data_IF_119182192080
#
_entry.id   IF_119182192080
#
_cell.length_a   1.000
_cell.length_b   1.000
_cell.length_c   1.000
_cell.angle_alpha   90.00
_cell.angle_beta   90.00
_cell.angle_gamma   90.00
#
_symmetry.space_group_name_H-M   'P 1'
#
loop_
_entity.id
_entity.type
_entity.pdbx_description
1 polymer ?
#
# COMPACT_ATOMS: atom_id res chain seq x y z
N UNK A 1 -17.65 -11.36 -51.00
CA UNK A 1 -17.90 -11.02 -49.23
C UNK A 1 -17.18 -12.01 -48.70
N UNK A 2 -15.71 -12.15 -48.38
CA UNK A 2 -15.11 -12.86 -47.61
C UNK A 2 -15.21 -11.91 -46.32
N UNK A 3 -15.59 -13.34 -45.19
CA UNK A 3 -15.66 -12.72 -44.07
C UNK A 3 -14.56 -13.23 -43.45
N UNK A 4 -13.51 -12.61 -42.88
CA UNK A 4 -12.63 -12.42 -42.04
C UNK A 4 -12.74 -12.59 -40.73
N UNK A 5 -12.06 -13.55 -40.54
CA UNK A 5 -12.30 -14.27 -39.36
C UNK A 5 -10.82 -14.18 -38.61
N UNK A 6 -10.70 -13.29 -37.40
CA UNK A 6 -10.09 -12.43 -36.73
C UNK A 6 -10.13 -13.75 -35.15
N UNK A 7 -9.37 -14.48 -35.45
CA UNK A 7 -9.08 -15.78 -34.17
C UNK A 7 -7.90 -14.78 -33.65
N UNK A 8 -8.56 -14.45 -32.21
CA UNK A 8 -7.69 -13.94 -30.57
C UNK A 8 -7.42 -15.45 -29.90
N UNK A 9 -5.86 -15.21 -30.58
CA UNK A 9 -5.01 -16.09 -29.67
C UNK A 9 -5.33 -15.82 -27.99
N UNK A 10 -6.12 -16.68 -27.82
CA UNK A 10 -6.23 -16.46 -25.68
C UNK A 10 -4.07 -16.91 -25.56
N UNK A 11 -3.79 -15.91 -24.69
CA UNK A 11 -2.20 -16.19 -24.21
C UNK A 11 -2.95 -17.07 -22.85
N UNK A 12 -2.48 -18.25 -22.41
CA UNK A 12 -2.39 -18.90 -21.42
C UNK A 12 -1.76 -18.31 -20.00
N UNK A 13 -2.81 -17.64 -19.37
CA UNK A 13 -2.94 -17.42 -17.70
C UNK A 13 -2.12 -18.48 -17.34
N UNK A 14 -0.63 -18.56 -16.94
CA UNK A 14 -0.17 -19.34 -15.84
C UNK A 14 -1.04 -18.66 -15.08
N UNK A 15 -2.17 -19.75 -14.19
CA UNK A 15 -2.37 -19.77 -12.97
C UNK A 15 -0.79 -20.24 -12.06
N UNK A 16 -0.73 -19.38 -11.16
CA UNK A 16 0.35 -18.96 -10.51
C UNK A 16 -0.76 -20.18 -8.94
N UNK A 17 0.22 -20.82 -8.41
CA UNK A 17 -0.25 -21.22 -7.54
C UNK A 17 -0.73 -20.76 -6.25
N UNK A 18 -1.72 -21.18 -6.31
CA UNK A 18 -2.91 -20.44 -5.11
C UNK A 18 -2.05 -19.93 -3.88
N UNK A 19 -2.14 -18.78 -3.58
CA UNK A 19 -1.12 -18.80 -2.03
C UNK A 19 -2.22 -19.25 -1.10
N UNK A 20 -1.40 -19.33 -0.23
CA UNK A 20 -2.21 -20.23 0.97
C UNK A 20 -3.14 -19.41 1.72
N UNK A 21 -4.69 -19.56 1.66
CA UNK A 21 -4.95 -18.70 2.48
C UNK A 21 -5.00 -18.29 3.72
N UNK A 22 -4.88 -17.38 4.02
CA UNK A 22 -4.80 -16.80 5.58
C UNK A 22 -5.71 -17.16 6.51
N UNK A 23 -5.49 -18.33 7.05
CA UNK A 23 -6.34 -19.34 8.29
C UNK A 23 -5.51 -18.40 9.67
N UNK A 24 -7.14 -17.89 10.87
CA UNK A 24 -6.15 -17.13 11.64
C UNK A 24 -5.42 -18.19 12.86
N UNK A 25 -5.07 -19.15 12.58
CA UNK A 25 -4.23 -20.41 13.54
C UNK A 25 -2.37 -20.25 13.10
N UNK A 26 -2.11 -19.78 11.79
CA UNK A 26 -1.04 -20.08 11.29
C UNK A 26 -0.07 -18.18 10.83
N UNK A 27 0.29 -18.06 12.32
CA UNK A 27 1.03 -17.32 11.96
C UNK A 27 2.46 -17.45 11.24
N UNK A 28 3.09 -16.73 10.16
CA UNK A 28 4.12 -17.13 9.29
C UNK A 28 5.28 -16.88 10.48
N UNK A 29 6.14 -17.97 10.54
CA UNK A 29 7.38 -17.71 11.19
C UNK A 29 8.21 -17.04 10.18
N UNK A 30 9.05 -16.23 10.75
CA UNK A 30 10.38 -15.66 10.04
C UNK A 30 10.93 -16.35 8.72
N UNK A 31 10.86 -17.71 8.87
CA UNK A 31 11.97 -18.79 7.90
C UNK A 31 10.19 -18.92 6.69
N UNK A 32 9.57 -18.93 7.22
CA UNK A 32 8.49 -18.50 6.09
C UNK A 32 8.36 -17.58 5.49
N UNK A 33 8.41 -16.53 6.31
CA UNK A 33 8.47 -15.39 5.55
C UNK A 33 9.91 -14.90 4.49
N UNK A 34 11.08 -15.50 4.94
CA UNK A 34 12.07 -15.53 4.00
C UNK A 34 11.81 -16.37 2.85
N UNK A 35 11.35 -17.56 3.18
CA UNK A 35 10.54 -18.19 1.82
C UNK A 35 9.94 -18.26 1.17
N UNK A 36 8.86 -17.08 1.63
CA UNK A 36 7.92 -16.52 0.98
C UNK A 36 8.15 -15.21 -0.08
N UNK A 37 9.59 -14.35 0.65
CA UNK A 37 10.32 -13.03 0.36
C UNK A 37 10.88 -13.93 -1.34
N UNK A 38 11.98 -14.95 -0.78
CA UNK A 38 12.82 -15.49 -1.64
C UNK A 38 12.23 -15.78 -3.09
N UNK A 39 11.23 -16.84 -2.82
CA UNK A 39 9.78 -16.81 -3.91
C UNK A 39 9.52 -15.58 -5.06
N UNK A 40 9.52 -14.26 -3.86
CA UNK A 40 8.66 -13.47 -5.07
C UNK A 40 9.04 -12.05 -4.26
N UNK A 41 10.84 -11.76 -4.68
CA UNK A 41 11.58 -10.67 -4.46
C UNK A 41 10.67 -9.35 -4.36
N UNK A 42 9.95 -9.13 -5.34
CA UNK A 42 9.28 -7.98 -5.09
C UNK A 42 8.41 -7.39 -3.77
N UNK A 43 7.99 -8.57 -3.07
CA UNK A 43 7.55 -8.49 -1.51
C UNK A 43 7.96 -7.65 -0.71
N UNK A 44 9.75 -7.89 -0.79
CA UNK A 44 10.92 -6.96 -0.37
C UNK A 44 10.39 -5.55 -0.38
N UNK A 45 9.59 -4.73 -1.18
CA UNK A 45 8.84 -3.70 -1.48
C UNK A 45 7.32 -3.42 -0.23
N UNK A 46 7.31 -4.22 0.75
CA UNK A 46 6.50 -4.18 1.41
C UNK A 46 5.18 -3.47 0.89
N UNK A 47 4.69 -2.26 1.27
CA UNK A 47 4.27 -1.01 0.83
C UNK A 47 3.75 -0.97 -0.59
N UNK A 48 4.98 -1.00 -1.12
CA UNK A 48 5.28 -0.98 -2.60
C UNK A 48 4.90 -2.38 -3.54
N UNK A 49 4.85 -3.15 -2.77
CA UNK A 49 4.18 -4.57 -3.34
C UNK A 49 3.34 -4.39 -4.26
N UNK A 50 2.79 -4.09 -5.63
CA UNK A 50 1.87 -4.06 -6.58
C UNK A 50 0.41 -5.24 -6.05
N UNK A 51 -0.67 -4.65 -6.24
CA UNK A 51 -2.00 -4.82 -5.73
C UNK A 51 -1.56 -6.86 -6.34
N UNK A 52 -2.03 -7.85 -5.29
CA UNK A 52 -2.49 -9.35 -5.73
C UNK A 52 -3.50 -9.18 -6.12
N UNK A 53 -3.74 -10.43 -7.29
CA UNK A 53 -5.11 -10.60 -7.68
C UNK A 53 -4.95 -11.61 -7.01
N UNK A 54 -5.79 -11.81 -6.00
CA UNK A 54 -6.00 -12.84 -5.35
C UNK A 54 -7.17 -13.59 -5.80
N UNK A 55 -7.79 -14.85 -5.51
CA UNK A 55 -8.81 -15.77 -6.09
C UNK A 55 -9.91 -15.14 -4.86
N UNK A 56 -11.06 -15.12 -5.73
CA UNK A 56 -12.45 -14.59 -5.20
C UNK A 56 -12.98 -15.23 -3.66
N UNK A 57 -13.14 -14.96 -2.87
CA UNK A 57 -14.34 -15.34 -1.47
C UNK A 57 -15.44 -15.24 -1.51
N UNK A 58 -15.98 -16.59 -2.62
CA UNK A 58 -17.27 -16.21 -2.96
C UNK A 58 -17.97 -16.13 -1.44
N UNK A 59 -19.08 -15.58 -1.07
CA UNK A 59 -19.96 -15.65 -0.30
C UNK A 59 -21.57 -15.79 -0.74
N UNK A 60 -21.99 -16.80 -0.28
CA UNK A 60 -23.71 -16.75 -0.41
C UNK A 60 -24.21 -16.53 0.51
N UNK A 61 -24.72 -15.14 -0.22
CA UNK A 61 -25.65 -13.86 0.48
C UNK A 61 -26.86 -14.94 1.52
N UNK A 62 -27.00 -15.01 2.59
CA UNK A 62 -28.10 -15.40 3.31
C UNK A 62 -29.68 -15.07 2.43
N UNK A 63 -30.35 -16.27 2.27
CA UNK A 63 -31.70 -16.40 1.86
C UNK A 63 -32.96 -14.84 2.16
N UNK A 64 -33.32 -14.34 1.63
CA UNK A 64 -33.75 -13.13 1.68
C UNK A 64 -33.63 -11.75 2.12
N UNK A 65 -31.71 -12.25 1.76
CA UNK A 65 -31.13 -10.54 2.61
C UNK A 65 -30.82 -9.49 0.82
N UNK A 66 -30.95 -8.63 0.21
CA UNK A 66 -30.63 -7.95 -0.55
C UNK A 66 -29.45 -6.95 -0.45
N UNK A 67 -28.29 -6.83 -0.95
CA UNK A 67 -27.18 -5.80 -0.90
C UNK A 67 -28.21 -4.10 -1.12
N UNK A 68 -28.07 -3.30 -0.01
CA UNK A 68 -28.54 -2.06 0.00
C UNK A 68 -27.86 -1.08 0.15
N UNK A 69 -26.27 -0.88 1.02
CA UNK A 69 -25.65 -0.21 0.63
C UNK A 69 -24.12 -0.46 0.94
N UNK A 70 -22.87 0.49 0.12
CA UNK A 70 -22.11 0.10 0.11
C UNK A 70 -20.65 1.10 0.57
N UNK A 71 -19.90 1.18 1.27
CA UNK A 71 -18.99 1.76 1.59
C UNK A 71 -17.16 0.89 1.44
N UNK A 72 -16.22 1.88 0.83
CA UNK A 72 -15.05 1.93 0.76
C UNK A 72 -14.14 2.55 1.22
N UNK A 73 -12.30 2.52 1.41
CA UNK A 73 -12.22 3.02 1.69
C UNK A 73 -11.35 1.98 1.29
N UNK A 74 -10.06 3.07 -0.20
CA UNK A 74 -9.34 2.51 -1.26
C UNK A 74 -8.14 3.37 -0.51
N UNK A 75 -7.17 2.96 -1.07
CA UNK A 75 -5.21 3.32 -1.21
C UNK A 75 -5.40 3.14 -2.85
N UNK A 76 -4.79 4.56 -2.84
CA UNK A 76 -4.15 5.10 -4.42
C UNK A 76 -3.14 3.78 -5.00
N UNK A 77 -3.40 3.64 -6.40
CA UNK A 77 -3.06 2.53 -7.31
C UNK A 77 -1.73 2.58 -7.01
N UNK A 78 -0.66 1.50 -7.53
CA UNK A 78 0.94 1.62 -8.25
C UNK A 78 1.41 3.23 -8.89
N UNK A 79 2.42 3.44 -8.56
CA UNK A 79 2.91 4.75 -9.01
C UNK A 79 4.74 4.73 -9.25
N UNK A 80 5.11 5.78 -9.85
CA UNK A 80 6.39 6.27 -9.68
C UNK A 80 7.23 6.23 -8.28
N UNK A 81 8.44 6.00 -7.96
CA UNK A 81 8.99 6.56 -6.65
C UNK A 81 8.85 8.23 -6.41
N UNK A 82 8.27 8.02 -4.91
CA UNK A 82 7.80 9.28 -4.11
C UNK A 82 8.69 10.69 -4.90
N UNK A 83 9.82 10.72 -5.03
CA UNK A 83 10.96 11.56 -5.05
C UNK A 83 11.60 11.61 -5.87
N UNK A 84 11.97 12.55 -6.74
CA UNK A 84 12.94 12.49 -7.84
C UNK A 84 14.37 12.20 -7.50
N UNK A 85 14.59 12.45 -6.01
CA UNK A 85 15.94 12.15 -5.52
C UNK A 85 16.55 11.12 -5.15
N UNK A 86 15.02 10.13 -5.15
CA UNK A 86 15.91 8.89 -5.28
C UNK A 86 16.92 8.25 -6.47
N UNK A 87 16.11 8.24 -7.71
CA UNK A 87 16.91 8.33 -9.05
C UNK A 87 17.63 9.25 -8.94
N UNK A 88 17.99 10.64 -9.16
CA UNK A 88 19.28 11.53 -9.07
C UNK A 88 20.39 10.96 -7.72
N UNK A 89 20.05 10.75 -6.69
CA UNK A 89 21.32 10.54 -5.86
C UNK A 89 21.74 8.71 -6.56
N UNK A 90 21.04 7.85 -7.08
CA UNK A 90 21.70 6.60 -7.74
C UNK A 90 22.43 7.32 -9.18
N UNK A 91 21.60 7.58 -9.92
CA UNK A 91 22.42 8.71 -10.49
C UNK A 91 23.78 9.46 -10.80
N UNK A 92 23.66 9.86 -9.65
CA UNK A 92 25.04 11.03 -9.27
C UNK A 92 25.98 10.09 -8.57
N UNK A 93 25.73 8.98 -8.09
CA UNK A 93 26.80 8.55 -7.02
C UNK A 93 27.35 7.52 -8.50
N UNK A 94 26.84 6.77 -8.93
CA UNK A 94 27.21 5.67 -10.48
C UNK A 94 27.97 6.49 -11.70
N UNK A 95 27.76 7.91 -11.76
CA UNK A 95 28.44 9.07 -12.82
C UNK A 95 29.70 9.14 -12.27
N UNK A 96 29.58 9.86 -10.54
CA UNK A 96 31.01 9.75 -9.67
C UNK A 96 31.87 8.35 -9.87
N UNK A 97 31.29 7.54 -9.66
CA UNK A 97 31.97 5.88 -9.91
C UNK A 97 32.49 5.28 -10.71
N UNK A 98 31.88 6.24 -12.01
CA UNK A 98 32.54 6.04 -13.57
C UNK A 98 33.44 7.05 -13.93
N UNK A 99 33.50 8.55 -13.13
CA UNK A 99 34.52 9.51 -13.82
C UNK A 99 35.69 9.05 -13.32
N UNK A 100 35.42 7.93 -11.92
CA UNK A 100 36.96 7.41 -10.93
C UNK A 100 37.42 6.55 -11.46
N UNK A 101 36.85 5.41 -12.77
CA UNK A 101 37.11 4.75 -12.79
C UNK A 101 36.55 3.32 -11.50
N UNK A 102 35.95 3.75 -10.53
CA UNK A 102 35.98 2.80 -9.78
C UNK A 102 34.64 2.17 -9.66
N UNK A 103 34.33 1.20 -10.94
CA UNK A 103 33.00 0.53 -11.13
C UNK A 103 33.59 -0.26 -11.73
N UNK A 104 32.72 -1.75 -11.21
CA UNK A 104 33.39 -3.03 -12.21
C UNK A 104 32.36 -3.47 -13.53
N UNK A 105 32.63 -4.20 -13.84
CA UNK A 105 31.78 -4.47 -14.97
C UNK A 105 30.60 -4.66 -15.00
N UNK A 106 30.38 -5.41 -13.63
CA UNK A 106 28.91 -5.20 -13.23
C UNK A 106 28.37 -3.53 -12.59
N UNK A 107 29.02 -3.07 -12.41
CA UNK A 107 28.65 -1.30 -11.71
C UNK A 107 28.54 -0.89 -13.02
N UNK A 108 29.09 -0.68 -13.84
CA UNK A 108 28.79 -0.46 -14.97
C UNK A 108 27.40 -0.73 -15.82
N UNK A 109 27.31 -1.90 -15.74
CA UNK A 109 25.74 -2.63 -15.93
C UNK A 109 24.42 -2.02 -15.42
N UNK A 110 24.86 -1.98 -14.01
CA UNK A 110 23.67 -1.21 -13.40
C UNK A 110 23.32 0.02 -13.36
N UNK A 111 24.50 1.06 -13.60
CA UNK A 111 24.60 2.18 -14.27
C UNK A 111 23.75 2.51 -15.15
N UNK A 112 23.61 1.70 -16.73
CA UNK A 112 22.85 1.83 -17.96
C UNK A 112 21.46 1.64 -17.43
N UNK A 113 21.30 0.47 -16.27
CA UNK A 113 19.92 0.48 -15.86
C UNK A 113 19.47 1.44 -15.13
N UNK A 114 20.23 1.94 -14.63
CA UNK A 114 19.29 3.29 -13.63
C UNK A 114 19.71 4.55 -14.35
N UNK A 115 20.18 4.68 -15.34
CA UNK A 115 19.97 5.36 -16.46
C UNK A 115 18.84 5.46 -17.42
N UNK A 116 18.72 4.27 -17.64
CA UNK A 116 16.77 4.10 -18.41
C UNK A 116 15.81 3.98 -17.67
N UNK A 117 15.72 3.61 -16.27
CA UNK A 117 15.13 3.91 -15.20
C UNK A 117 14.58 5.29 -14.44
N UNK A 118 15.74 6.01 -14.94
CA UNK A 118 15.79 7.69 -14.07
C UNK A 118 14.98 8.15 -15.37
N UNK A 119 15.35 8.10 -16.83
CA UNK A 119 14.59 8.53 -18.14
C UNK A 119 13.59 8.28 -17.80
N UNK A 120 13.44 7.38 -17.69
CA UNK A 120 11.41 6.70 -17.48
C UNK A 120 10.73 7.48 -16.57
N UNK A 121 11.36 7.61 -15.63
CA UNK A 121 10.57 8.09 -14.13
C UNK A 121 10.72 9.44 -13.95
N UNK A 122 11.81 9.96 -15.19
CA UNK A 122 11.98 11.67 -15.19
C UNK A 122 10.36 12.40 -15.39
N UNK A 123 10.20 13.26 -14.29
CA UNK A 123 8.79 13.75 -14.08
C UNK A 123 7.45 13.04 -13.69
N UNK A 124 7.57 12.29 -13.52
CA UNK A 124 6.65 11.11 -13.00
C UNK A 124 7.16 10.91 -11.40
N UNK A 125 7.61 11.59 -10.80
CA UNK A 125 7.86 11.77 -9.00
C UNK A 125 6.39 11.59 -8.17
N UNK A 126 5.85 10.02 -8.02
CA UNK A 126 5.06 10.31 -7.17
C UNK A 126 3.80 9.94 -8.11
N UNK A 127 3.53 10.34 -9.53
CA UNK A 127 2.35 10.21 -9.91
C UNK A 127 1.72 8.50 -10.29
N UNK A 128 0.45 8.48 -10.20
CA UNK A 128 -0.09 7.21 -10.57
C UNK A 128 0.26 6.73 -11.76
N UNK A 129 0.64 5.51 -11.57
CA UNK A 129 1.09 4.70 -12.93
C UNK A 129 -0.69 4.06 -13.88
N UNK A 130 0.08 3.43 -15.06
CA UNK A 130 -1.10 3.02 -15.58
C UNK A 130 -1.38 2.01 -15.52
N UNK A 131 -0.12 1.23 -14.48
CA UNK A 131 -0.45 -0.01 -13.83
C UNK A 131 -1.79 0.32 -12.62
N UNK A 132 -1.31 1.04 -12.24
CA UNK A 132 -2.21 1.64 -10.44
C UNK A 132 -3.27 2.32 -11.32
N UNK A 133 -3.71 2.74 -12.63
CA UNK A 133 -5.33 2.82 -13.06
C UNK A 133 -5.52 1.51 -13.56
N UNK A 134 -5.25 0.08 -14.02
CA UNK A 134 -5.80 -0.95 -14.47
C UNK A 134 -5.82 -1.64 -13.13
N UNK A 135 -4.85 -1.33 -12.07
CA UNK A 135 -5.77 -1.98 -10.80
C UNK A 135 -7.12 -1.27 -10.32
N UNK A 136 -7.28 -0.28 -10.44
CA UNK A 136 -7.95 0.50 -9.71
C UNK A 136 -9.82 0.15 -10.44
N UNK A 137 -9.39 -0.14 -11.70
CA UNK A 137 -10.52 -0.38 -13.11
C UNK A 137 -10.94 -1.83 -12.73
N UNK A 138 -10.08 -2.72 -12.22
CA UNK A 138 -10.12 -3.95 -11.89
C UNK A 138 -10.55 -4.44 -10.80
N UNK A 139 -10.33 -3.68 -9.87
CA UNK A 139 -11.35 -3.51 -8.16
C UNK A 139 -12.67 -3.28 -8.63
N UNK A 140 -12.70 -2.33 -9.03
CA UNK A 140 -13.98 -1.75 -9.82
C UNK A 140 -15.24 -2.37 -10.60
N UNK A 141 -14.13 -3.25 -11.27
CA UNK A 141 -15.62 -4.28 -11.99
C UNK A 141 -15.48 -5.53 -11.13
N UNK A 142 -14.78 -5.84 -10.20
CA UNK A 142 -15.24 -7.17 -9.43
C UNK A 142 -15.91 -6.52 -8.16
N UNK A 143 -16.01 -5.34 -7.49
CA UNK A 143 -16.69 -4.92 -7.16
C UNK A 143 -17.89 -4.72 -7.97
N UNK A 144 -18.02 -4.47 -8.92
CA UNK A 144 -19.93 -4.27 -9.34
C UNK A 144 -20.20 -5.79 -9.60
N UNK A 145 -19.62 -6.21 -10.16
CA UNK A 145 -19.67 -7.82 -10.39
C UNK A 145 -20.08 -8.65 -8.88
N UNK A 146 -19.81 -8.85 -7.76
CA UNK A 146 -20.48 -8.66 -6.75
C UNK A 146 -21.99 -8.53 -6.05
N UNK A 147 -21.95 -6.98 -6.09
CA UNK A 147 -23.17 -6.52 -5.97
C UNK A 147 -23.42 -6.01 -7.18
N UNK A 148 -24.01 -6.28 -7.95
CA UNK A 148 -24.54 -5.73 -9.67
C UNK A 148 -26.06 -5.04 -9.08
N UNK A 149 -26.74 -4.97 -8.52
CA UNK A 149 -28.11 -4.31 -7.87
C UNK A 149 -27.56 -3.07 -7.32
N UNK A 150 -26.18 -3.05 -6.46
CA UNK A 150 -25.80 -1.29 -6.18
C UNK A 150 -25.36 -0.34 -7.39
N UNK A 151 -25.26 -1.17 -8.46
CA UNK A 151 -24.62 -0.56 -9.90
C UNK A 151 -25.80 -0.77 -10.85
N UNK A 152 -26.69 -1.19 -10.58
CA UNK A 152 -27.84 -1.23 -11.53
C UNK A 152 -28.18 0.41 -11.67
N UNK A 153 -29.41 0.44 -13.11
CA UNK A 153 -30.04 1.35 -13.45
C UNK A 153 -29.63 3.00 -12.96
N UNK A 154 -30.18 4.04 -12.97
CA UNK A 154 -29.50 5.34 -12.37
C UNK A 154 -28.78 5.84 -11.02
N UNK A 155 -28.40 4.28 -10.70
CA UNK A 155 -27.82 4.41 -9.28
C UNK A 155 -26.60 5.82 -8.75
N UNK A 156 -26.27 6.00 -7.67
CA UNK A 156 -25.93 7.21 -7.34
C UNK A 156 -24.71 6.78 -6.80
N UNK A 157 -23.33 7.41 -7.05
CA UNK A 157 -22.34 7.09 -6.57
C UNK A 157 -21.65 8.09 -5.97
N UNK A 158 -21.22 8.64 -4.72
CA UNK A 158 -20.17 9.72 -4.29
C UNK A 158 -18.88 9.03 -4.17
N UNK A 159 -18.17 9.51 -4.48
CA UNK A 159 -16.61 9.39 -4.41
C UNK A 159 -15.84 10.58 -3.84
N UNK A 160 -15.28 10.23 -3.06
CA UNK A 160 -14.31 10.95 -2.50
C UNK A 160 -13.05 11.05 -2.37
N UNK A 161 -11.62 11.94 -2.93
CA UNK A 161 -10.50 11.29 -2.83
C UNK A 161 -9.57 12.76 -1.78
N UNK A 162 -8.67 12.24 -1.29
CA UNK A 162 -7.61 13.12 -1.06
C UNK A 162 -7.39 13.98 -1.95
N UNK A 163 -6.63 14.73 -1.14
CA UNK A 163 -6.20 16.15 -2.72
C UNK A 163 -5.27 15.93 -3.47
N UNK A 164 -4.65 14.61 -2.94
CA UNK A 164 -3.38 14.18 -3.48
C UNK A 164 -3.55 13.88 -5.19
N UNK A 165 -2.66 14.16 -5.77
CA UNK A 165 -2.94 13.78 -7.48
C UNK A 165 -3.33 12.40 -7.83
N UNK A 166 -2.26 11.22 -7.45
CA UNK A 166 -2.82 9.90 -7.14
C UNK A 166 -3.48 9.33 -7.26
N UNK A 167 -4.26 10.07 -5.98
CA UNK A 167 -5.43 9.67 -4.84
C UNK A 167 -6.90 10.14 -6.40
N UNK A 168 -7.14 10.87 -6.46
CA UNK A 168 -7.86 12.27 -7.01
C UNK A 168 -7.68 11.08 -8.97
N UNK A 169 -6.67 10.32 -9.59
CA UNK A 169 -6.11 9.75 -10.71
C UNK A 169 -7.35 8.63 -10.34
N UNK A 170 -6.98 7.49 -9.09
CA UNK A 170 -7.61 6.39 -8.68
C UNK A 170 -8.93 6.31 -8.27
N UNK A 171 -9.46 6.83 -8.19
CA UNK A 171 -10.91 7.59 -8.15
C UNK A 171 -11.02 7.96 -9.63
N UNK A 172 -10.83 8.57 -10.13
CA UNK A 172 -11.20 8.65 -11.55
C UNK A 172 -11.23 7.29 -12.39
N UNK A 173 -10.31 6.79 -12.61
CA UNK A 173 -10.05 5.58 -13.18
C UNK A 173 -11.08 4.32 -12.54
N UNK A 174 -11.20 4.12 -11.05
CA UNK A 174 -11.98 3.41 -10.61
C UNK A 174 -13.53 3.75 -10.72
N UNK A 175 -14.19 5.20 -10.99
CA UNK A 175 -15.52 5.49 -11.32
C UNK A 175 -15.48 5.23 -12.78
N UNK A 176 -14.75 5.75 -13.71
CA UNK A 176 -14.80 5.63 -14.92
C UNK A 176 -15.04 4.08 -15.21
N UNK A 177 -13.91 3.23 -14.43
CA UNK A 177 -14.68 1.43 -15.06
C UNK A 177 -16.30 1.67 -14.55
N UNK A 178 -16.39 2.35 -13.50
CA UNK A 178 -18.40 2.26 -13.43
C UNK A 178 -18.83 2.59 -14.05
N UNK A 179 -18.84 3.72 -14.97
CA UNK A 179 -19.10 4.16 -15.76
C UNK A 179 -19.42 3.38 -17.52
N UNK A 180 -18.46 2.79 -17.85
CA UNK A 180 -18.24 1.78 -18.59
C UNK A 180 -18.99 0.60 -18.73
N UNK A 181 -19.08 0.11 -17.22
CA UNK A 181 -20.23 -0.94 -16.82
C UNK A 181 -21.35 -0.69 -17.09
N UNK A 182 -21.98 0.68 -16.51
CA UNK A 182 -23.76 0.98 -16.65
C UNK A 182 -23.14 2.63 -16.69
N UNK A 183 -23.55 2.97 -18.08
CA UNK A 183 -23.27 4.18 -18.28
C UNK A 183 -24.55 5.21 -17.63
N UNK A 184 -25.68 4.56 -17.22
CA UNK A 184 -26.24 4.86 -16.35
C UNK A 184 -26.36 5.88 -15.37
N UNK A 185 -25.07 5.69 -14.29
CA UNK A 185 -24.60 5.72 -12.79
C UNK A 185 -24.59 7.17 -13.32
N UNK A 186 -25.27 7.49 -11.86
CA UNK A 186 -25.12 9.19 -11.37
C UNK A 186 -23.95 9.29 -10.48
N UNK A 187 -22.31 9.25 -11.08
CA UNK A 187 -21.23 9.50 -10.01
C UNK A 187 -20.64 10.65 -9.86
N UNK A 188 -20.78 11.63 -8.46
CA UNK A 188 -20.32 12.31 -8.17
C UNK A 188 -18.67 12.18 -7.37
N UNK A 189 -18.02 13.21 -7.92
CA UNK A 189 -16.74 12.80 -7.52
C UNK A 189 -16.61 14.68 -6.77
N UNK A 190 -15.88 14.21 -5.52
CA UNK A 190 -15.29 14.95 -4.67
C UNK A 190 -13.58 15.04 -4.41
N UNK A 191 -12.47 16.22 -4.16
CA UNK A 191 -11.74 16.24 -3.52
C UNK A 191 -11.06 17.43 -3.02
N UNK A 192 -11.88 17.66 -2.27
CA UNK A 192 -11.92 19.07 -1.44
C UNK A 192 -11.45 19.13 0.02
N UNK A 193 -11.21 19.83 0.68
CA UNK A 193 -10.12 20.77 1.97
C UNK A 193 -11.05 20.01 3.07
N UNK A 194 -11.78 19.92 2.75
CA UNK A 194 -12.91 19.14 4.35
C UNK A 194 -12.68 17.73 3.99
N UNK A 195 -12.69 17.16 3.01
CA UNK A 195 -12.42 15.76 2.62
C UNK A 195 -11.03 14.94 3.11
N UNK A 196 -10.62 16.00 3.10
CA UNK A 196 -8.88 16.21 4.66
C UNK A 196 -8.84 15.87 5.94
N UNK A 197 -9.99 16.00 6.16
CA UNK A 197 -10.78 16.04 8.06
C UNK A 197 -10.75 14.82 8.57
N UNK A 198 -10.83 13.90 7.13
CA UNK A 198 -11.30 12.28 7.32
C UNK A 198 -10.29 11.33 6.69
N UNK A 199 -10.19 11.25 5.43
CA UNK A 199 -9.87 10.87 4.63
C UNK A 199 -8.51 10.57 4.89
N UNK A 200 -7.23 11.72 5.44
CA UNK A 200 -6.33 12.38 5.43
C UNK A 200 -5.79 12.85 6.50
N UNK A 201 -6.44 12.70 8.05
CA UNK A 201 -6.25 13.36 8.86
C UNK A 201 -4.86 12.57 9.25
N UNK A 202 -4.11 12.98 10.26
CA UNK A 202 -2.80 13.07 10.65
C UNK A 202 -2.94 13.76 12.08
N UNK A 203 -3.32 13.08 13.49
CA UNK A 203 -3.44 13.31 14.62
C UNK A 203 -1.90 14.02 14.96
N UNK A 204 -1.89 14.89 16.24
CA UNK A 204 -0.62 15.38 16.72
C UNK A 204 0.29 14.19 17.45
N UNK A 205 -0.32 13.56 17.99
CA UNK A 205 0.45 12.37 18.27
C UNK A 205 1.19 11.32 16.89
N UNK A 206 0.31 11.45 15.98
CA UNK A 206 1.24 10.47 14.92
C UNK A 206 2.34 11.04 14.19
N UNK A 207 2.70 12.92 14.47
CA UNK A 207 3.76 13.30 14.23
C UNK A 207 4.92 13.24 15.31
N UNK A 208 4.33 12.65 16.36
CA UNK A 208 5.70 12.49 17.34
C UNK A 208 5.88 11.10 17.45
N UNK A 209 5.21 10.24 17.10
CA UNK A 209 5.59 8.97 16.59
C UNK A 209 6.15 9.23 15.57
N UNK A 210 6.19 9.73 14.53
CA UNK A 210 7.12 10.06 13.06
C UNK A 210 8.51 11.04 13.83
N UNK A 211 8.35 11.53 14.55
CA UNK A 211 9.66 12.61 14.67
C UNK A 211 10.59 11.23 14.81
N UNK A 212 12.60 11.85 14.68
CA UNK A 212 13.32 11.70 14.77
C UNK A 212 13.91 10.77 16.38
N UNK A 213 13.07 11.92 17.45
CA UNK A 213 13.40 11.69 18.60
C UNK A 213 12.50 10.36 19.51
N UNK A 214 11.68 9.56 18.76
CA UNK A 214 10.55 8.88 19.10
C UNK A 214 11.57 7.48 19.71
N UNK A 215 10.84 7.07 20.70
CA UNK A 215 11.98 6.36 21.61
C UNK A 215 12.39 4.60 20.36
N UNK A 216 11.41 4.59 19.94
CA UNK A 216 11.43 3.73 18.46
C UNK A 216 12.68 3.50 18.08
N UNK A 217 12.71 4.53 17.58
CA UNK A 217 13.84 4.58 16.52
C UNK A 217 15.25 4.23 16.92
N UNK A 218 15.67 4.31 18.60
CA UNK A 218 16.90 3.68 18.85
C UNK A 218 16.51 1.97 18.56
N UNK A 219 15.79 1.39 18.90
CA UNK A 219 15.69 0.05 18.55
C UNK A 219 15.57 0.25 16.66
N UNK A 220 14.77 0.81 15.72
CA UNK A 220 15.47 0.50 14.08
C UNK A 220 16.94 1.07 14.44
N UNK A 221 17.73 2.35 14.71
CA UNK A 221 19.14 1.81 14.39
C UNK A 221 19.81 1.10 14.85
N UNK A 222 19.66 0.17 16.11
CA UNK A 222 20.44 -1.14 16.20
C UNK A 222 20.09 -1.87 15.14
N UNK A 223 18.73 -2.28 14.98
CA UNK A 223 18.50 -3.10 14.17
C UNK A 223 18.71 -3.07 12.43
N UNK A 224 18.95 -1.96 12.14
CA UNK A 224 19.42 -1.48 11.11
C UNK A 224 20.85 -1.59 11.07
N UNK A 225 21.82 -1.28 11.94
CA UNK A 225 23.37 -1.84 12.22
C UNK A 225 23.53 -3.33 12.08
N UNK A 226 22.15 -4.13 12.75
CA UNK A 226 22.60 -5.41 12.58
C UNK A 226 22.27 -5.71 11.22
N UNK A 227 21.15 -5.65 10.75
CA UNK A 227 20.39 -6.24 9.87
C UNK A 227 21.01 -5.84 7.60
N UNK A 228 21.59 -4.68 7.64
CA UNK A 228 22.23 -4.22 6.92
C UNK A 228 23.39 -3.81 6.69
N UNK A 229 24.07 -5.09 5.65
CA UNK A 229 25.33 -5.35 5.54
C UNK A 229 25.66 -5.10 4.02
N UNK A 230 26.18 -3.55 3.83
CA UNK A 230 26.35 -3.19 2.14
C UNK A 230 27.31 -4.01 1.13
N UNK A 231 28.33 -4.45 2.03
CA UNK A 231 29.67 -5.00 2.45
C UNK A 231 30.07 -5.39 1.00
N UNK A 232 29.01 -6.81 0.65
CA UNK A 232 29.04 -7.49 -0.33
C UNK A 232 28.15 -7.01 -1.45
N UNK A 233 27.37 -6.33 -1.67
CA UNK A 233 26.50 -5.51 -3.04
C UNK A 233 27.92 -4.43 -2.62
N UNK A 234 28.10 -3.73 -2.37
CA UNK A 234 29.19 -2.62 -3.07
C UNK A 234 30.67 -3.10 -3.33
N UNK A 235 31.31 -4.64 -2.81
CA UNK A 235 32.30 -5.21 -3.31
C UNK A 235 31.81 -5.44 -4.85
N UNK A 236 31.03 -6.06 -5.06
CA UNK A 236 30.04 -6.40 -6.27
C UNK A 236 30.31 -5.07 -7.63
N UNK A 237 30.19 -4.04 -7.35
CA UNK A 237 29.61 -3.04 -7.98
C UNK A 237 30.72 -2.51 -8.15
N UNK A 238 32.11 -2.07 -6.99
CA UNK A 238 32.99 -0.98 -7.12
C UNK A 238 34.40 -1.54 -6.73
N UNK A 239 35.11 -1.26 -8.05
CA UNK A 239 36.67 -2.03 -7.62
C UNK A 239 37.35 -1.85 -5.87
N UNK A 240 36.93 -0.45 -5.79
CA UNK A 240 36.96 0.15 -4.23
C UNK A 240 36.08 0.45 -3.77
N UNK A 241 34.89 -0.30 -2.93
CA UNK A 241 34.34 0.02 -2.11
C UNK A 241 34.86 1.05 -1.01
N UNK A 242 36.17 0.57 -0.22
CA UNK A 242 36.25 1.58 0.83
C UNK A 242 36.64 3.23 0.27
N UNK A 243 37.62 3.44 -0.97
CA UNK A 243 38.02 4.77 -1.02
C UNK A 243 36.59 5.35 -1.55
N UNK A 244 35.70 5.08 -2.22
CA UNK A 244 34.11 5.58 -2.35
C UNK A 244 33.50 6.69 -1.75
N UNK A 245 34.11 6.08 -0.50
CA UNK A 245 32.74 6.47 0.94
C UNK A 245 32.96 7.72 1.17
N UNK A 246 34.39 8.26 1.00
CA UNK A 246 34.16 10.54 1.05
C UNK A 246 33.50 10.51 0.40
N UNK A 247 34.00 10.23 -1.30
CA UNK A 247 33.35 10.54 -2.43
C UNK A 247 32.24 10.60 -2.58
N UNK A 248 31.19 9.30 -2.05
CA UNK A 248 30.01 9.47 -1.86
C UNK A 248 29.32 10.12 -1.18
N UNK A 249 29.67 10.38 0.37
CA UNK A 249 29.45 11.23 1.05
C UNK A 249 29.41 12.73 0.73
N UNK A 250 30.35 12.96 -0.30
CA UNK A 250 30.16 14.11 -0.85
C UNK A 250 29.34 14.82 -2.05
N UNK A 251 28.99 13.80 -2.92
CA UNK A 251 28.29 13.64 -4.02
C UNK A 251 26.65 13.81 -3.56
N UNK A 252 26.54 12.99 -1.97
CA UNK A 252 25.12 12.51 -1.69
C UNK A 252 24.66 14.05 -0.80
N UNK A 253 25.90 14.73 -0.12
CA UNK A 253 25.34 15.95 0.43
C UNK A 253 25.40 17.13 -0.03
N UNK A 254 25.67 16.76 -1.48
CA UNK A 254 25.48 18.18 -2.49
C UNK A 254 24.07 17.82 -3.52
N UNK A 255 23.90 16.49 -3.58
CA UNK A 255 21.95 16.51 -4.26
C UNK A 255 21.06 17.58 -2.77
N UNK A 256 21.63 16.26 -1.56
CA UNK A 256 20.44 17.02 -0.50
C UNK A 256 20.70 18.79 -0.16
N UNK A 257 22.01 19.45 -0.77
CA UNK A 257 22.12 20.74 -0.44
C UNK A 257 21.36 21.49 -1.80
N UNK A 258 21.07 20.93 -2.76
CA UNK A 258 20.82 22.23 -3.89
C UNK A 258 19.36 21.79 -3.96
N UNK A 259 18.42 21.68 -3.56
CA UNK A 259 16.98 21.49 -2.89
C UNK A 259 16.56 22.35 -1.76
N UNK A 260 16.25 23.61 -2.23
CA UNK A 260 15.97 24.85 -1.31
C UNK A 260 14.57 24.54 -2.19
N UNK A 261 13.58 24.57 -1.23
CA UNK A 261 11.95 25.22 -1.20
C UNK A 261 12.24 26.63 -1.07
N UNK A 262 11.93 27.87 -1.79
CA UNK A 262 11.64 29.06 -1.41
C UNK A 262 11.05 29.17 -0.13
N UNK A 263 11.96 30.04 0.91
CA UNK A 263 11.04 30.01 2.16
C UNK A 263 11.55 29.37 3.47
N UNK A 264 12.22 28.14 2.97
CA UNK A 264 12.75 27.69 4.00
C UNK A 264 14.00 27.42 4.33
N UNK A 265 14.39 27.47 5.70
CA UNK A 265 16.01 27.31 6.12
C UNK A 265 16.56 25.74 5.29
N UNK A 266 17.63 26.10 5.22
CA UNK A 266 18.55 24.87 5.40
C UNK A 266 18.30 23.90 6.49
N UNK A 267 17.57 22.72 6.29
CA UNK A 267 18.13 22.18 6.94
C UNK A 267 19.50 21.17 6.78
N UNK A 268 20.30 21.23 7.54
CA UNK A 268 21.76 20.36 6.83
C UNK A 268 21.26 18.91 7.11
N UNK A 269 21.89 18.75 5.84
CA UNK A 269 21.73 17.78 5.57
C UNK A 269 22.31 16.64 6.72
N UNK A 270 21.90 15.21 6.96
CA UNK A 270 22.29 14.37 8.33
C UNK A 270 23.86 13.83 8.00
N UNK A 271 24.49 14.23 8.71
CA UNK A 271 26.06 13.85 8.92
C UNK A 271 25.92 12.32 8.76
N UNK A 272 25.73 11.81 8.10
CA UNK A 272 26.31 9.81 7.69
C UNK A 272 27.18 9.85 7.69
N UNK A 273 27.68 8.70 8.54
CA UNK A 273 29.73 8.30 8.69
C UNK A 273 29.27 7.41 7.68
N UNK A 274 30.78 6.95 7.25
CA UNK A 274 31.04 6.00 6.10
C UNK A 274 29.80 4.42 5.69
N UNK A 275 30.00 3.89 6.63
CA UNK A 275 28.72 2.77 7.15
C UNK A 275 27.42 3.21 6.44
N UNK A 276 26.84 4.04 7.45
CA UNK A 276 25.13 4.52 7.27
C UNK A 276 25.32 5.19 5.68
N UNK A 277 26.32 5.50 4.77
CA UNK A 277 26.07 6.02 3.52
C UNK A 277 25.75 4.65 2.74
N UNK A 278 27.28 3.48 2.77
CA UNK A 278 26.69 2.75 2.41
C UNK A 278 25.58 1.66 2.71
N UNK A 279 25.16 1.95 3.88
CA UNK A 279 23.63 1.65 4.17
C UNK A 279 22.59 2.32 3.10
N UNK A 280 22.59 3.40 3.01
CA UNK A 280 21.46 4.60 2.69
C UNK A 280 21.82 4.23 0.82
N UNK A 281 22.94 3.89 0.19
CA UNK A 281 22.69 3.46 -1.25
C UNK A 281 22.42 2.09 -1.24
N UNK A 282 22.76 0.84 -0.44
CA UNK A 282 21.77 -0.20 -0.75
C UNK A 282 20.53 -0.16 -0.35
N UNK A 283 19.61 0.70 0.30
CA UNK A 283 18.89 0.93 0.47
C UNK A 283 18.09 1.82 -0.76
N UNK A 284 18.63 2.96 -1.10
CA UNK A 284 18.23 3.23 -2.39
C UNK A 284 17.64 2.34 -3.83
N UNK A 285 18.88 1.97 -3.61
CA UNK A 285 19.28 0.90 -5.09
C UNK A 285 18.26 -0.09 -4.79
N UNK A 286 17.80 -0.88 -3.61
CA UNK A 286 16.38 -2.02 -3.52
C UNK A 286 15.10 -1.05 -3.33
N UNK A 287 15.26 0.39 -2.69
CA UNK A 287 13.97 1.23 -3.22
C UNK A 287 13.73 1.21 -4.57
N UNK A 288 14.25 1.36 -5.56
CA UNK A 288 14.27 1.66 -7.46
C UNK A 288 13.80 0.51 -7.62
N UNK A 289 14.70 -0.57 -6.92
CA UNK A 289 14.48 -2.21 -7.65
C UNK A 289 12.78 -2.53 -7.51
N UNK A 290 12.70 -2.33 -6.42
CA UNK A 290 11.24 -2.67 -5.94
C UNK A 290 10.30 -2.23 -6.58
N UNK A 291 10.53 -0.55 -7.26
CA UNK A 291 9.64 -0.25 -7.38
C UNK A 291 9.27 0.41 -9.24
N UNK A 292 9.83 -0.89 -9.63
CA UNK A 292 10.13 -1.33 -11.34
C UNK A 292 8.73 -2.23 -11.16
N UNK A 293 8.32 -2.83 -10.38
CA UNK A 293 7.12 -3.86 -10.54
C UNK A 293 6.00 -3.02 -10.87
N UNK A 294 6.20 -1.57 -10.32
CA UNK A 294 4.65 -0.55 -10.36
C UNK A 294 4.77 0.05 -11.58
N UNK A 295 5.44 0.31 -12.23
CA UNK A 295 5.57 0.79 -13.55
C UNK A 295 5.80 -0.26 -15.12
N UNK A 296 4.92 0.42 -16.16
CA UNK A 296 5.10 -0.18 -17.62
C UNK A 296 6.17 -0.15 -17.96
N UNK A 297 6.54 -0.62 -18.88
CA UNK A 297 7.77 0.09 -20.09
C UNK A 297 9.05 -0.59 -19.15
N UNK A 298 9.39 -1.15 -18.28
CA UNK A 298 10.68 -1.16 -17.70
C UNK A 298 10.52 -2.67 -17.60
N UNK A 299 9.81 -3.85 -18.34
CA UNK A 299 9.58 -4.82 -17.76
C UNK A 299 10.53 -5.93 -18.06
N UNK A 300 11.62 -5.63 -18.47
CA UNK A 300 13.28 -6.11 -19.10
C UNK A 300 13.95 -5.72 -18.67
N UNK A 301 14.08 -4.84 -17.38
CA UNK A 301 14.52 -4.12 -16.81
C UNK A 301 14.92 -4.65 -14.84
N UNK A 302 15.57 -5.25 -14.60
CA UNK A 302 15.55 -5.74 -13.25
C UNK A 302 16.90 -4.83 -12.07
N UNK A 303 16.51 -4.43 -10.77
CA UNK A 303 17.88 -4.86 -9.71
C UNK A 303 17.81 -5.69 -8.86
N UNK A 304 16.97 -6.11 -8.72
CA UNK A 304 16.49 -7.13 -7.56
C UNK A 304 17.32 -8.54 -8.30
N UNK A 305 17.79 -8.72 -9.23
CA UNK A 305 19.21 -9.84 -9.51
C UNK A 305 20.62 -8.98 -8.49
N UNK A 306 20.56 -7.90 -7.86
CA UNK A 306 21.77 -7.15 -7.48
C UNK A 306 21.72 -7.77 -5.78
N UNK A 307 20.54 -8.58 -5.18
CA UNK A 307 20.34 -8.61 -3.91
C UNK A 307 20.04 -10.06 -3.48
N UNK A 308 20.62 -10.64 -2.25
CA UNK A 308 20.71 -11.70 -1.89
C UNK A 308 18.96 -12.00 -1.84
N UNK A 309 18.70 -13.30 -0.84
CA UNK A 309 17.05 -13.29 -1.15
C UNK A 309 17.14 -12.96 0.94
N UNK A 310 18.49 -13.25 1.26
CA UNK A 310 18.79 -12.66 2.52
C UNK A 310 18.46 -10.47 2.66
N UNK A 311 19.45 -10.32 1.81
CA UNK A 311 19.26 -8.78 1.98
C UNK A 311 18.14 -8.12 1.77
N UNK A 312 17.37 -8.94 0.66
CA UNK A 312 15.51 -8.37 0.10
C UNK A 312 15.16 -8.56 1.70
N UNK A 313 14.97 -9.92 2.21
CA UNK A 313 14.52 -10.07 3.66
C UNK A 313 14.88 -8.61 5.00
N UNK A 314 16.34 -8.64 4.97
CA UNK A 314 16.22 -7.76 5.84
C UNK A 314 16.33 -6.63 5.40
N UNK A 315 16.40 -5.81 4.21
CA UNK A 315 15.21 -4.43 3.92
C UNK A 315 14.01 -4.22 3.96
N UNK A 316 13.94 -5.49 3.98
CA UNK A 316 12.04 -5.18 4.04
C UNK A 316 11.72 -5.42 5.53
N UNK A 317 11.96 -6.14 6.26
CA UNK A 317 12.28 -5.97 8.21
C UNK A 317 12.37 -4.32 8.57
N UNK A 318 13.29 -3.59 7.94
CA UNK A 318 13.32 -2.16 8.19
C UNK A 318 12.00 -1.72 7.50
N UNK A 319 11.44 -1.76 6.64
CA UNK A 319 10.53 -0.84 5.57
C UNK A 319 9.17 -1.13 6.82
N UNK A 320 9.10 -2.42 6.92
CA UNK A 320 8.05 -2.96 7.70
C UNK A 320 7.83 -2.31 9.17
N UNK A 321 8.99 -2.40 9.68
CA UNK A 321 9.18 -1.70 10.75
C UNK A 321 8.48 -0.75 10.98
N UNK A 322 8.85 0.03 10.35
CA UNK A 322 8.49 1.78 10.01
C UNK A 322 7.18 2.21 9.88
N UNK A 323 6.91 1.49 8.81
CA UNK A 323 5.40 1.58 8.73
C UNK A 323 4.54 0.48 9.97
N UNK A 324 5.06 -0.80 10.80
CA UNK A 324 4.27 -0.99 12.34
C UNK A 324 4.03 -0.12 13.24
N UNK A 325 5.41 0.41 13.63
CA UNK A 325 5.34 0.84 14.75
C UNK A 325 5.30 2.79 14.73
N UNK A 326 4.58 3.30 13.73
CA UNK A 326 4.29 4.46 13.25
C UNK A 326 2.51 4.23 12.68
N UNK A 327 2.44 3.48 12.34
CA UNK A 327 0.83 3.27 11.43
C UNK A 327 0.09 1.71 12.54
N UNK A 328 0.75 0.80 12.74
CA UNK A 328 -0.11 -0.01 13.10
C UNK A 328 -0.18 0.08 14.59
N UNK A 329 -0.98 -1.62 15.51
CA UNK A 329 -0.65 -1.62 17.03
C UNK A 329 0.19 -2.06 17.61
N UNK A 330 1.60 -1.52 16.78
CA UNK A 330 2.73 -1.70 18.02
C UNK A 330 2.75 -1.27 19.24
N UNK A 331 3.61 -2.18 19.93
CA UNK A 331 3.12 -2.12 21.62
C UNK A 331 4.03 -0.71 21.90
N UNK A 332 3.31 -0.10 22.65
CA UNK A 332 3.63 1.26 23.28
C UNK A 332 3.29 2.19 22.55
N UNK A 333 3.28 2.13 21.20
CA UNK A 333 3.39 3.11 19.93
C UNK A 333 1.16 3.38 19.53
N UNK A 334 1.13 1.82 19.50
CA UNK A 334 -0.55 1.85 18.83
C UNK A 334 -0.95 2.74 18.97
N UNK A 335 -2.29 3.04 19.86
CA UNK A 335 -2.97 4.25 19.84
C UNK A 335 -3.03 4.99 19.71
N UNK A 336 -1.18 6.29 19.15
CA UNK A 336 -1.52 7.48 19.28
C UNK A 336 -1.27 7.77 17.42
N UNK A 337 -0.71 6.26 16.67
CA UNK A 337 -1.10 5.92 15.43
C UNK A 337 -2.52 6.13 14.94
N UNK A 338 -3.59 5.11 15.96
CA UNK A 338 -4.52 4.87 15.46
C UNK A 338 -5.79 5.64 15.61
N UNK A 339 -5.27 7.00 16.53
CA UNK A 339 -6.10 8.06 17.17
C UNK A 339 -6.39 9.32 15.80
N UNK A 340 -5.12 8.73 14.57
CA UNK A 340 -5.31 9.17 13.10
C UNK A 340 -6.84 9.14 12.63
N UNK A 341 -7.11 8.07 12.64
CA UNK A 341 -8.08 6.90 11.72
C UNK A 341 -9.59 7.46 12.60
N UNK A 342 -9.68 7.74 13.60
CA UNK A 342 -10.86 7.94 14.27
C UNK A 342 -11.79 8.85 13.54
N UNK A 343 -11.77 9.54 12.66
CA UNK A 343 -12.44 10.38 11.97
C UNK A 343 -12.80 10.06 10.97
N UNK A 344 -12.39 8.71 10.07
CA UNK A 344 -12.87 8.08 8.91
C UNK A 344 -13.78 7.03 9.16
N UNK A 345 -13.51 6.24 10.69
CA UNK A 345 -13.78 5.21 11.28
C UNK A 345 -15.27 5.80 11.47
N UNK A 346 -15.63 7.23 12.14
CA UNK A 346 -16.79 7.76 12.48
C UNK A 346 -17.36 8.49 11.35
N UNK A 347 -16.75 8.64 10.11
CA UNK A 347 -17.69 9.32 8.79
C UNK A 347 -17.92 7.74 8.24
N UNK A 348 -17.49 6.77 8.36
CA UNK A 348 -17.74 5.08 7.74
C UNK A 348 -19.29 5.10 8.42
N UNK A 349 -18.94 4.99 9.91
CA UNK A 349 -20.36 4.51 10.55
C UNK A 349 -21.85 5.29 10.35
N UNK A 350 -21.22 6.91 10.37
CA UNK A 350 -22.32 8.02 9.88
C UNK A 350 -23.05 7.45 8.53
N UNK A 351 -22.29 7.70 7.74
CA UNK A 351 -22.83 7.51 6.46
C UNK A 351 -23.90 6.06 6.05
N UNK A 352 -23.17 4.85 6.62
CA UNK A 352 -24.13 3.38 6.96
C UNK A 352 -25.10 3.57 7.48
N UNK A 353 -25.27 4.51 8.73
CA UNK A 353 -26.32 5.11 9.48
C UNK A 353 -27.55 5.72 9.02
N UNK A 354 -26.42 6.83 7.80
CA UNK A 354 -27.39 7.41 7.21
C UNK A 354 -28.71 7.04 6.06
N UNK A 355 -27.67 5.75 5.54
CA UNK A 355 -28.30 5.12 4.34
C UNK A 355 -29.21 3.95 5.49
N UNK A 356 -28.84 3.53 6.27
CA UNK A 356 -29.84 2.17 6.80
C UNK A 356 -30.51 3.37 7.38
N UNK A 357 -31.13 4.26 7.98
CA UNK A 357 -32.29 4.52 8.10
C UNK A 357 -33.52 4.89 6.89
N UNK A 358 -32.92 4.99 5.76
CA UNK A 358 -33.99 5.01 4.85
C UNK A 358 -34.41 3.89 4.63
N UNK A 359 -35.57 3.88 4.16
CA UNK A 359 -36.69 2.76 3.76
C UNK A 359 -35.94 2.32 2.58
N UNK A 360 -36.38 0.86 2.17
CA UNK A 360 -35.79 0.55 0.82
C UNK A 360 -34.01 0.89 0.56
N UNK A 361 -33.89 1.29 -0.86
CA UNK A 361 -32.62 1.70 -1.09
C UNK A 361 -32.57 3.20 -1.44
N UNK A 362 -31.45 3.39 -0.58
CA UNK A 362 -31.13 4.77 0.47
C UNK A 362 -30.72 5.62 -0.99
N UNK A 363 -30.49 6.91 -0.97
CA UNK A 363 -30.38 7.72 -1.85
C UNK A 363 -29.26 7.21 -2.84
N UNK A 364 -28.08 7.57 -1.87
CA UNK A 364 -27.08 7.40 -2.24
C UNK A 364 -26.49 5.80 -2.17
N UNK A 365 -26.50 4.99 -2.42
CA UNK A 365 -26.20 3.67 -2.04
C UNK A 365 -24.75 3.14 -2.57
N UNK A 366 -23.89 3.67 -2.68
CA UNK A 366 -22.14 3.67 -2.96
C UNK A 366 -21.45 4.36 -2.65
N UNK A 367 -20.80 4.75 -1.31
CA UNK A 367 -19.73 5.61 -0.83
C UNK A 367 -18.59 5.33 -1.04
N UNK A 368 -17.42 5.44 -2.10
CA UNK A 368 -16.02 5.71 -2.45
C UNK A 368 -15.36 6.41 -1.98
N UNK A 369 -14.06 6.18 -1.25
CA UNK A 369 -13.34 7.07 -0.22
C UNK A 369 -11.77 6.37 -1.09
N UNK A 370 -10.82 7.28 -1.52
CA UNK A 370 -9.29 7.09 -2.12
C UNK A 370 -8.47 7.96 -0.90
N UNK A 371 -7.63 7.30 -0.79
CA UNK A 371 -6.58 8.06 0.16
C UNK A 371 -4.88 7.23 0.20
N UNK A 372 -4.69 7.31 1.47
CA UNK A 372 -3.28 6.48 1.82
C UNK A 372 -3.17 5.32 2.27
N UNK A 373 -1.90 4.84 2.28
CA UNK A 373 -1.71 3.60 2.95
C UNK A 373 -1.74 3.78 4.57
N UNK A 374 -1.18 5.01 4.65
CA UNK A 374 -0.60 5.03 6.67
C UNK A 374 -2.24 4.89 7.17
N UNK A 375 -3.32 5.75 6.22
CA UNK A 375 -4.32 5.65 6.85
C UNK A 375 -5.61 4.97 7.15
N UNK A 376 -5.73 3.46 5.86
CA UNK A 376 -6.00 2.38 5.95
C UNK A 376 -5.20 1.29 6.71
N UNK A 377 -4.34 1.36 6.63
CA UNK A 377 -3.28 0.46 7.88
C UNK A 377 -3.97 0.99 9.23
N UNK A 378 -4.02 2.64 9.98
CA UNK A 378 -4.49 2.93 11.12
C UNK A 378 -6.07 2.06 10.82
N UNK A 379 -6.67 2.44 10.15
CA UNK A 379 -8.13 2.14 10.26
C UNK A 379 -8.26 0.85 10.70
N UNK A 380 -7.76 -0.52 9.51
CA UNK A 380 -7.69 -1.68 10.05
C UNK A 380 -7.33 -1.88 11.10
N UNK A 381 -5.95 -1.42 11.70
CA UNK A 381 -5.86 -1.42 12.74
C UNK A 381 -6.76 -1.35 14.53
N UNK A 382 -7.06 0.11 13.97
CA UNK A 382 -8.33 0.51 15.15
C UNK A 382 -9.78 -0.40 15.15
N UNK A 383 -9.87 -0.54 13.69
CA UNK A 383 -11.38 -1.43 13.75
C UNK A 383 -11.30 -2.99 14.32
N UNK A 384 -9.38 -3.28 14.38
CA UNK A 384 -8.82 -4.50 14.61
C UNK A 384 -9.30 -5.86 13.93
N UNK A 385 -9.21 -5.22 12.43
CA UNK A 385 -9.36 -6.67 11.63
C UNK A 385 -8.42 -7.42 11.90
N UNK A 386 -8.99 -8.66 11.87
CA UNK A 386 -7.47 -9.73 11.73
C UNK A 386 -6.69 -9.66 11.16
N UNK A 387 -5.16 -10.05 11.43
CA UNK A 387 -4.25 -9.77 10.74
C UNK A 387 -3.86 -8.26 10.48
N UNK A 388 -4.86 -7.05 10.85
CA UNK A 388 -4.30 -6.33 10.71
C UNK A 388 -3.28 -5.48 12.15
N UNK A 389 -4.49 -5.99 13.36
CA UNK A 389 -4.22 -5.38 14.43
C UNK A 389 -3.28 -6.03 15.78
N UNK A 390 -2.23 -6.54 14.79
CA UNK A 390 -1.63 -7.32 16.16
C UNK A 390 -0.63 -6.82 16.71
N UNK A 391 -0.41 -6.84 18.41
CA UNK A 391 0.48 -6.29 18.94
C UNK A 391 1.56 -7.26 19.23
N UNK A 392 3.01 -6.61 19.00
CA UNK A 392 3.92 -7.37 19.34
C UNK A 392 5.41 -6.49 19.41
N UNK A 393 5.66 -6.57 20.75
CA UNK A 393 6.70 -6.46 21.60
C UNK A 393 7.97 -6.15 21.48
N UNK A 394 8.00 -7.46 20.73
CA UNK A 394 9.13 -7.94 20.89
C UNK A 394 10.05 -7.68 19.93
N UNK A 395 10.77 -6.74 19.16
CA UNK A 395 11.63 -6.27 18.00
C UNK A 395 11.98 -7.28 16.75
N UNK A 396 12.42 -8.90 17.66
CA UNK A 396 12.88 -9.61 16.62
C UNK A 396 11.66 -10.81 15.94
N UNK A 397 10.60 -9.91 16.60
CA UNK A 397 9.24 -11.01 15.95
C UNK A 397 7.99 -10.22 15.41
N UNK A 398 8.46 -8.87 15.46
CA UNK A 398 7.80 -8.10 15.13
C UNK A 398 6.76 -8.51 13.90
N UNK A 399 7.64 -9.03 12.72
CA UNK A 399 7.25 -9.24 11.29
C UNK A 399 6.38 -10.40 11.08
N UNK A 400 6.35 -11.42 12.42
CA UNK A 400 6.07 -12.96 12.09
C UNK A 400 4.00 -11.97 12.99
N UNK A 401 3.88 -11.23 13.50
CA UNK A 401 3.17 -11.09 13.94
C UNK A 401 2.09 -9.42 12.78
N UNK A 402 3.28 -9.01 11.90
CA UNK A 402 2.82 -8.11 10.97
C UNK A 402 3.41 -7.82 9.62
N UNK A 403 2.90 -7.69 8.85
CA UNK A 403 3.08 -7.88 7.23
C UNK A 403 2.87 -6.61 6.71
N UNK A 404 3.70 -5.77 6.14
CA UNK A 404 2.78 -4.55 5.34
C UNK A 404 2.53 -4.96 3.91
N UNK A 405 3.38 -5.94 3.34
CA UNK A 405 2.28 -6.48 1.66
C UNK A 405 1.35 -7.15 1.55
N UNK A 406 0.95 -7.66 3.15
CA UNK A 406 -0.24 -8.41 3.00
C UNK A 406 -1.25 -7.20 3.43
N UNK A 407 -1.30 -6.12 4.49
CA UNK A 407 -1.75 -5.12 5.17
C UNK A 407 -2.19 -4.33 3.91
N UNK A 408 -1.22 -3.62 3.58
CA UNK A 408 -1.48 -2.60 2.52
C UNK A 408 -0.18 -2.32 1.11
N UNK A 409 -0.70 -3.33 0.34
CA UNK A 409 0.00 -3.28 -1.04
C UNK A 409 -0.52 -2.22 -1.40
N UNK A 410 0.09 -1.83 -2.61
CA UNK A 410 -0.85 -0.76 -3.81
C UNK A 410 -2.36 -1.27 -4.47
N UNK A 411 -3.02 0.32 -4.23
CA UNK A 411 -4.74 0.00 -4.49
C UNK A 411 -5.18 -1.02 -3.26
N UNK A 412 -4.73 -1.17 -2.20
CA UNK A 412 -4.98 -1.75 -1.00
C UNK A 412 -6.27 -1.23 -0.34
N UNK A 413 -7.39 -2.20 -0.32
CA UNK A 413 -9.04 -1.70 -0.05
C UNK A 413 -9.60 -2.36 1.34
N UNK A 414 -10.84 -1.34 2.24
CA UNK A 414 -11.28 -1.97 2.82
C UNK A 414 -12.95 -1.92 2.12
N UNK A 415 -13.53 -2.85 1.98
CA UNK A 415 -15.04 -2.66 1.50
C UNK A 415 -15.83 -3.32 2.73
N UNK A 416 -16.88 -2.65 2.76
CA UNK A 416 -18.19 -2.58 3.83
C UNK A 416 -19.57 -2.78 2.59
N UNK A 417 -20.34 -3.81 2.72
CA UNK A 417 -21.93 -4.38 2.55
C UNK A 417 -22.63 -4.50 3.19
N UNK A 418 -23.31 -3.88 2.78
CA UNK A 418 -24.91 -3.91 4.18
C UNK A 418 -25.65 -4.77 3.07
N UNK A 419 -26.81 -5.54 4.02
CA UNK A 419 -27.53 -6.95 3.21
C UNK A 419 -28.47 -6.22 4.37
N UNK A 420 -30.22 -5.82 3.59
CA UNK A 420 -31.12 -5.75 4.26
C UNK A 420 -32.44 -6.80 4.06
N UNK A 421 -33.08 -7.17 4.80
CA UNK A 421 -34.07 -8.33 4.77
C UNK A 421 -35.97 -7.66 4.72
N UNK A 422 -36.84 -8.10 4.59
CA UNK A 422 -37.98 -6.87 4.55
C UNK A 422 -38.30 -7.05 5.94
N UNK A 423 -38.21 -7.44 6.97
CA UNK A 423 -38.63 -7.47 8.19
C UNK A 423 -37.26 -6.38 8.65
N UNK A 424 -36.32 -5.51 7.86
CA UNK A 424 -35.40 -4.55 8.42
C UNK A 424 -34.51 -4.65 9.26
N UNK A 425 -33.85 -6.19 9.34
CA UNK A 425 -32.77 -6.68 9.80
C UNK A 425 -31.68 -6.39 8.69
N UNK A 426 -30.17 -5.86 9.09
CA UNK A 426 -29.57 -5.80 8.40
C UNK A 426 -28.32 -6.65 9.05
N UNK A 427 -27.70 -7.29 7.84
CA UNK A 427 -25.88 -7.96 7.89
C UNK A 427 -24.97 -6.99 7.15
N UNK A 428 -23.73 -7.37 7.70
CA UNK A 428 -22.61 -6.66 6.93
C UNK A 428 -21.31 -7.68 6.93
N UNK A 429 -21.21 -7.36 5.50
CA UNK A 429 -19.93 -7.98 5.68
C UNK A 429 -18.84 -7.38 5.03
N UNK A 430 -17.50 -7.30 5.54
CA UNK A 430 -16.30 -6.71 5.57
C UNK A 430 -15.29 -7.58 4.83
N UNK A 431 -14.89 -6.62 3.56
CA UNK A 431 -13.84 -7.62 2.98
C UNK A 431 -13.01 -6.56 3.12
N UNK A 432 -11.04 -6.90 3.22
CA UNK A 432 -9.80 -6.08 3.10
C UNK A 432 -9.16 -7.03 2.28
N UNK A 433 -8.73 -5.90 0.73
CA UNK A 433 -7.82 -6.65 -0.40
C UNK A 433 -8.89 -7.51 -0.76
N UNK A 434 -10.04 -7.66 -0.95
CA UNK A 434 -11.16 -8.46 -1.81
C UNK A 434 -11.38 -9.58 -0.63
N UNK A 435 -10.35 -10.10 0.06
CA UNK A 435 -10.82 -11.14 0.98
C UNK A 435 -11.99 -10.94 2.48
N UNK A 436 -12.80 -11.78 2.43
CA UNK A 436 -13.39 -11.83 3.40
C UNK A 436 -12.60 -12.01 5.16
N UNK A 437 -12.77 -10.81 5.87
CA UNK A 437 -12.08 -10.66 7.01
C UNK A 437 -12.92 -10.81 8.38
N UNK A 438 -12.39 -11.11 9.20
CA UNK A 438 -12.95 -11.03 10.79
C UNK A 438 -12.45 -9.95 11.32
N UNK A 439 -13.44 -9.59 12.78
CA UNK A 439 -13.13 -9.22 13.94
C UNK A 439 -13.43 -9.71 15.18
N UNK A 440 -13.22 -9.06 16.30
CA UNK A 440 -13.36 -9.61 17.21
C UNK A 440 -14.68 -9.71 18.27
N UNK A 441 -15.42 -9.95 17.50
CA UNK A 441 -16.95 -10.02 17.42
C UNK A 441 -17.55 -11.09 17.02
N UNK A 442 -18.63 -11.67 17.84
CA UNK A 442 -19.47 -12.72 17.04
C UNK A 442 -20.29 -12.65 16.15
N UNK A 443 -19.65 -13.49 15.37
CA UNK A 443 -20.57 -13.43 13.72
C UNK A 443 -22.18 -13.52 13.84
N UNK A 444 -23.13 -13.15 12.69
CA UNK A 444 -24.41 -12.91 12.69
C UNK A 444 -24.66 -14.40 13.57
N UNK A 445 -26.19 -14.68 13.30
CA UNK A 445 -26.47 -16.21 13.27
C UNK A 445 -26.70 -16.89 11.58
N UNK A 446 -26.35 -16.10 10.62
CA UNK A 446 -26.08 -17.16 9.52
C UNK A 446 -25.16 -17.45 9.55
N UNK A 447 -23.78 -16.84 10.55
CA UNK A 447 -22.65 -17.69 10.39
C UNK A 447 -21.67 -16.68 9.90
N UNK A 448 -20.51 -17.02 9.88
CA UNK A 448 -19.24 -16.42 9.37
C UNK A 448 -19.36 -16.27 7.39
N UNK A 449 -18.78 -15.16 6.54
CA UNK A 449 -18.34 -13.91 7.09
C UNK A 449 -19.34 -12.54 7.88
N UNK A 450 -20.99 -12.91 7.82
CA UNK A 450 -21.78 -12.29 8.12
C UNK A 450 -21.58 -11.33 10.16
N UNK A 451 -22.17 -9.80 10.01
CA UNK A 451 -22.40 -9.32 11.22
C UNK A 451 -23.52 -8.82 11.18
N UNK A 452 -23.83 -9.08 12.62
CA UNK A 452 -25.59 -7.83 12.87
C UNK A 452 -24.81 -6.73 12.62
N UNK A 453 -25.52 -5.99 12.02
CA UNK A 453 -24.84 -4.00 11.99
C UNK A 453 -25.33 -3.62 12.99
N UNK A 454 -26.20 -3.82 14.10
CA UNK A 454 -26.29 -3.35 15.63
C UNK A 454 -25.08 -3.57 16.58
N UNK A 455 -24.70 -4.51 16.30
CA UNK A 455 -23.70 -5.33 17.12
C UNK A 455 -22.03 -4.88 16.56
N UNK A 456 -22.04 -4.72 15.13
CA UNK A 456 -20.77 -4.18 14.82
C UNK A 456 -21.19 -2.72 14.91
N UNK A 457 -21.97 -1.99 14.42
CA UNK A 457 -22.07 -0.72 15.01
C UNK A 457 -21.22 -0.51 16.80
N UNK A 458 -21.95 -1.14 17.60
CA UNK A 458 -21.53 -1.17 18.84
C UNK A 458 -20.21 -1.32 19.18
N UNK A 459 -19.75 -1.90 18.56
CA UNK A 459 -18.38 -2.52 18.44
C UNK A 459 -17.23 -1.44 17.98
N UNK A 460 -17.99 -0.88 16.97
CA UNK A 460 -17.51 0.51 15.87
C UNK A 460 -16.87 1.50 16.53
N UNK A 461 -18.20 1.86 17.14
CA UNK A 461 -18.45 2.82 18.61
C UNK A 461 -17.61 3.83 19.73
N UNK A 462 -17.41 1.91 20.27
CA UNK A 462 -16.57 1.88 21.00
C UNK A 462 -15.24 2.18 20.77
N UNK A 463 -14.70 2.06 19.57
CA UNK A 463 -13.53 2.34 19.21
C UNK A 463 -12.86 3.87 19.35
N UNK A 464 -14.04 4.75 18.95
CA UNK A 464 -13.84 6.22 19.07
C UNK A 464 -13.90 7.16 20.19
#
# INVERSE_FOLDING_TARGET
MKRICIAIAALPLLAGAGQPQWRADSRPDADDLRKEIAATPEKSGGIYFAYPVTADDEVTVPEGFEPVFLTHYGRHGSRWCLKDYQYAMADSVFAFLQRTGNLTPLGLDVQQRLLRIGQHAKGHAGELSPLGERQHKAIASRMAARVPSLFADSTRVEARSSQVPRCIMSMAAFTERLKEINPSLKVQRHATPGDMEFIAYDSPDAYTIGSRDAPWRRMERQMRDSLIDPTRLLASLMVNPAGATDSLITAVASTYSSKKAPGKEKKDAPRLNGRQMQQQLMKVLHDIAVDIQDVDGLEDVTLLDLFTPEECFNLWQMLNLDMYYRHANAEGNGQAGMNSARHMLQRLIAVADTALAQPGKPDVPVQLHFGHDTHLIRLLALMEVEGCSRSEGNPARYCEAWQDFRVSPMAANLQVVFFRNPQGRVLTLLRHNEQNVSLPIPNAKEGAPFYEWTALRKYLVSKL
#
